data_IF_597612637199
#
_entry.id   IF_597612637199
#
_cell.length_a   1.000
_cell.length_b   1.000
_cell.length_c   1.000
_cell.angle_alpha   90.00
_cell.angle_beta   90.00
_cell.angle_gamma   90.00
#
_symmetry.space_group_name_H-M   'P 1'
#
loop_
_entity.id
_entity.type
_entity.pdbx_description
1 polymer ?
#
# COMPACT_ATOMS: atom_id res chain seq x y z
N UNK A 1 9.37 29.14 -71.08
CA UNK A 1 8.50 28.29 -71.30
C UNK A 1 7.47 27.82 -70.10
N UNK A 2 6.49 28.60 -70.01
CA UNK A 2 5.24 28.83 -70.52
C UNK A 2 4.39 27.54 -70.56
N UNK A 3 3.04 27.60 -69.54
CA UNK A 3 1.69 26.91 -69.30
C UNK A 3 2.48 25.61 -68.21
N UNK A 4 1.47 25.19 -67.76
CA UNK A 4 -0.13 25.61 -67.81
C UNK A 4 -0.78 25.68 -66.44
N UNK A 5 -1.40 26.92 -65.95
CA UNK A 5 -2.69 27.02 -65.09
C UNK A 5 -3.67 26.24 -65.22
N UNK A 6 -4.38 25.13 -64.48
CA UNK A 6 -5.56 24.55 -64.60
C UNK A 6 -6.36 24.88 -63.50
N UNK A 7 -7.30 25.82 -62.77
CA UNK A 7 -8.14 25.93 -61.97
C UNK A 7 -9.45 24.69 -62.01
N UNK A 8 -9.74 24.49 -61.01
CA UNK A 8 -11.37 23.90 -60.52
C UNK A 8 -11.50 24.78 -59.25
N UNK A 9 -12.66 25.29 -60.17
CA UNK A 9 -13.97 25.94 -59.62
C UNK A 9 -14.95 25.36 -59.35
N UNK A 10 -15.50 24.58 -58.70
CA UNK A 10 -16.87 24.15 -58.88
C UNK A 10 -17.35 23.26 -57.43
N UNK A 11 -18.22 23.24 -57.25
CA UNK A 11 -19.64 24.00 -56.88
C UNK A 11 -20.51 23.64 -55.28
N UNK A 12 -20.55 24.75 -54.87
CA UNK A 12 -21.84 24.84 -53.71
C UNK A 12 -23.03 24.42 -54.33
N UNK A 13 -23.36 23.40 -54.12
CA UNK A 13 -25.14 23.08 -53.90
C UNK A 13 -25.42 22.96 -52.49
N UNK A 14 -26.21 23.76 -52.58
CA UNK A 14 -27.12 23.66 -51.22
C UNK A 14 -27.71 22.53 -51.59
N UNK A 15 -27.85 21.57 -50.14
CA UNK A 15 -29.19 20.88 -49.75
C UNK A 15 -29.53 21.46 -48.53
N UNK A 16 -30.55 21.94 -48.53
CA UNK A 16 -31.64 22.38 -47.27
C UNK A 16 -32.17 20.52 -46.93
N UNK A 17 -31.98 20.51 -45.85
CA UNK A 17 -32.80 18.98 -45.33
C UNK A 17 -32.92 19.56 -44.34
N UNK A 18 -33.67 19.88 -43.60
CA UNK A 18 -34.73 19.61 -42.15
C UNK A 18 -34.08 19.09 -40.92
N UNK A 19 -33.87 20.31 -40.39
CA UNK A 19 -33.97 20.87 -38.76
C UNK A 19 -34.74 19.89 -38.22
N UNK A 20 -34.54 18.42 -37.85
CA UNK A 20 -35.00 18.12 -36.42
C UNK A 20 -34.56 18.44 -35.06
N UNK A 21 -35.40 18.86 -34.66
CA UNK A 21 -34.71 19.47 -33.36
C UNK A 21 -33.68 17.89 -32.50
N UNK A 22 -32.78 18.62 -32.38
CA UNK A 22 -31.84 18.12 -31.33
C UNK A 22 -32.81 17.91 -30.17
N UNK A 23 -33.47 16.74 -29.80
CA UNK A 23 -33.39 16.83 -27.86
C UNK A 23 -32.14 16.46 -27.37
N UNK A 24 -32.12 17.70 -26.71
CA UNK A 24 -31.24 17.94 -25.58
C UNK A 24 -31.84 16.67 -24.87
N UNK A 25 -30.72 15.52 -24.82
CA UNK A 25 -30.37 14.77 -23.54
C UNK A 25 -29.90 15.95 -22.29
N UNK A 26 -31.10 16.00 -21.38
CA UNK A 26 -30.98 16.49 -20.11
C UNK A 26 -30.07 15.25 -19.39
N UNK A 27 -28.95 16.24 -18.84
CA UNK A 27 -28.07 15.34 -18.20
C UNK A 27 -29.03 15.08 -16.63
N UNK A 28 -28.47 13.67 -16.11
CA UNK A 28 -29.87 13.64 -15.06
C UNK A 28 -29.54 14.50 -13.98
N UNK A 29 -30.10 15.41 -13.44
CA UNK A 29 -29.95 16.00 -12.52
C UNK A 29 -29.86 15.57 -11.50
N UNK A 30 -28.69 15.12 -11.06
CA UNK A 30 -28.45 14.65 -9.93
C UNK A 30 -29.09 15.19 -8.90
N UNK A 31 -30.00 14.17 -7.64
CA UNK A 31 -30.91 14.59 -6.77
C UNK A 31 -30.35 15.58 -6.01
N UNK A 32 -31.04 16.62 -6.07
CA UNK A 32 -30.59 17.40 -5.47
C UNK A 32 -30.48 17.25 -3.78
N UNK A 33 -29.94 16.78 -3.24
CA UNK A 33 -29.42 16.49 -1.70
C UNK A 33 -30.28 17.99 -0.55
N UNK A 34 -31.43 18.04 -0.34
CA UNK A 34 -31.00 19.31 0.48
C UNK A 34 -30.74 18.80 2.13
N UNK A 35 -29.41 19.94 1.67
CA UNK A 35 -28.63 20.14 2.45
C UNK A 35 -28.92 20.41 3.86
N UNK A 36 -30.63 20.10 4.17
CA UNK A 36 -30.73 20.66 5.56
C UNK A 36 -31.16 19.31 6.53
N UNK A 37 -31.02 18.55 6.10
CA UNK A 37 -31.42 17.08 6.85
C UNK A 37 -30.84 16.19 6.50
N UNK A 38 -29.24 16.13 6.96
CA UNK A 38 -28.40 15.58 7.76
C UNK A 38 -28.25 15.49 9.27
N UNK A 39 -29.87 15.11 9.72
CA UNK A 39 -29.66 14.32 10.67
C UNK A 39 -28.13 13.47 10.75
N UNK A 40 -27.20 13.85 11.67
CA UNK A 40 -26.30 13.00 12.18
C UNK A 40 -26.46 11.36 12.04
N UNK A 41 -25.70 10.37 11.21
CA UNK A 41 -26.61 9.24 11.53
C UNK A 41 -25.85 9.06 12.86
N UNK A 42 -26.31 7.92 13.97
CA UNK A 42 -25.60 7.89 14.93
C UNK A 42 -25.47 6.27 15.58
N UNK A 43 -25.67 5.70 13.94
CA UNK A 43 -26.07 4.17 14.03
C UNK A 43 -24.91 4.06 12.39
N UNK A 44 -23.89 3.15 12.74
CA UNK A 44 -22.88 2.71 11.37
C UNK A 44 -23.96 1.36 10.58
N UNK A 45 -23.67 1.88 9.31
CA UNK A 45 -24.87 1.08 8.30
C UNK A 45 -25.03 -0.33 8.23
N UNK A 46 -24.00 -0.81 8.53
CA UNK A 46 -24.00 -2.59 9.11
C UNK A 46 -24.76 -2.75 10.21
N UNK A 47 -25.13 -1.92 11.10
CA UNK A 47 -25.87 -2.03 12.14
C UNK A 47 -27.12 -1.58 12.51
N UNK A 48 -27.50 -0.87 10.93
CA UNK A 48 -29.11 -0.65 10.48
C UNK A 48 -29.62 -1.85 10.00
N UNK A 49 -28.97 -2.75 9.12
CA UNK A 49 -29.81 -3.97 8.69
C UNK A 49 -29.64 -4.96 9.65
N UNK A 50 -29.14 -4.96 10.94
CA UNK A 50 -28.87 -5.87 12.03
C UNK A 50 -30.55 -5.94 12.73
N UNK A 51 -31.25 -7.15 12.56
CA UNK A 51 -32.28 -7.19 13.20
C UNK A 51 -32.63 -8.23 14.37
N UNK A 52 -31.33 -9.12 14.10
CA UNK A 52 -31.67 -9.93 15.34
C UNK A 52 -30.54 -10.88 15.98
N UNK A 53 -30.71 -11.12 17.33
CA UNK A 53 -29.63 -11.80 17.61
C UNK A 53 -29.02 -10.47 18.78
N UNK A 54 -27.85 -10.70 19.16
CA UNK A 54 -26.97 -9.85 19.98
C UNK A 54 -25.72 -9.30 19.08
N UNK A 55 -25.53 -8.00 19.24
CA UNK A 55 -24.25 -7.25 18.19
C UNK A 55 -23.38 -7.09 19.66
N UNK A 56 -22.10 -7.35 19.37
CA UNK A 56 -21.10 -6.45 19.93
C UNK A 56 -20.84 -5.15 19.38
N UNK A 57 -20.94 -4.14 20.15
CA UNK A 57 -21.00 -2.55 19.46
C UNK A 57 -19.84 -1.64 20.92
N UNK A 58 -19.28 -0.41 19.67
CA UNK A 58 -18.23 0.32 20.38
C UNK A 58 -19.91 1.40 20.66
N UNK A 59 -20.09 2.18 21.63
CA UNK A 59 -20.88 3.13 21.79
C UNK A 59 -20.00 4.40 22.17
N UNK A 60 -20.08 5.46 20.84
CA UNK A 60 -19.32 6.84 21.87
C UNK A 60 -20.55 7.76 22.51
N UNK A 61 -19.90 8.14 23.43
CA UNK A 61 -20.66 9.24 24.38
C UNK A 61 -20.52 10.61 23.90
N UNK A 62 -21.41 11.68 23.55
CA UNK A 62 -21.50 12.75 24.08
C UNK A 62 -20.82 13.52 25.47
N UNK A 63 -19.22 13.41 25.53
CA UNK A 63 -18.20 13.82 26.81
C UNK A 63 -18.32 12.28 27.53
N UNK A 64 -17.80 12.48 28.96
CA UNK A 64 -17.73 11.43 29.75
C UNK A 64 -18.96 10.02 29.90
N UNK A 65 -18.43 9.29 29.47
CA UNK A 65 -19.43 7.95 29.63
C UNK A 65 -20.33 8.10 31.10
N UNK A 66 -21.58 7.71 31.26
CA UNK A 66 -21.97 7.65 32.63
C UNK A 66 -22.64 6.95 32.87
N UNK A 67 -23.50 6.88 34.45
CA UNK A 67 -24.09 5.70 34.82
C UNK A 67 -25.34 5.46 34.16
N UNK A 68 -25.59 6.73 33.68
CA UNK A 68 -26.91 6.66 33.03
C UNK A 68 -26.87 6.11 31.79
N UNK A 69 -25.47 5.63 30.44
CA UNK A 69 -25.31 5.05 29.45
C UNK A 69 -25.77 3.83 29.95
N UNK A 70 -24.89 3.69 30.95
CA UNK A 70 -24.82 1.78 31.61
C UNK A 70 -26.30 1.42 31.84
N UNK A 71 -27.05 2.05 33.05
CA UNK A 71 -28.61 1.66 33.03
C UNK A 71 -29.11 1.08 31.86
N UNK A 72 -29.24 2.21 30.63
CA UNK A 72 -29.65 2.21 29.48
C UNK A 72 -29.31 1.22 28.80
N UNK A 73 -28.40 0.82 28.56
CA UNK A 73 -27.71 -0.69 27.72
C UNK A 73 -28.57 -2.03 28.85
N UNK A 74 -28.27 -1.67 30.10
CA UNK A 74 -28.84 -3.05 30.81
C UNK A 74 -30.71 -2.69 30.75
N UNK A 75 -31.08 -1.75 30.90
CA UNK A 75 -32.74 -1.59 30.46
C UNK A 75 -32.94 -2.44 29.41
N UNK A 76 -31.58 -2.28 28.24
CA UNK A 76 -32.31 -3.24 27.03
C UNK A 76 -31.99 -4.26 26.96
N UNK A 77 -31.50 -4.96 28.08
CA UNK A 77 -31.01 -6.13 27.91
C UNK A 77 -29.63 -6.51 27.05
N UNK A 78 -28.98 -5.24 27.02
CA UNK A 78 -27.31 -5.26 26.55
C UNK A 78 -26.47 -5.77 28.38
N UNK A 79 -25.08 -6.15 27.90
CA UNK A 79 -24.65 -5.94 28.93
C UNK A 79 -23.04 -5.27 28.68
N UNK A 80 -22.88 -4.28 29.19
CA UNK A 80 -21.32 -3.39 29.16
C UNK A 80 -20.16 -4.63 29.41
N UNK A 81 -19.28 -4.40 28.40
CA UNK A 81 -18.25 -5.30 28.53
C UNK A 81 -16.89 -4.65 29.38
N UNK A 82 -16.85 -3.57 28.80
CA UNK A 82 -15.41 -2.54 29.15
C UNK A 82 -15.69 -0.88 29.01
N UNK A 83 -15.40 -0.18 30.06
CA UNK A 83 -15.23 1.36 29.66
C UNK A 83 -14.09 1.98 28.86
N UNK A 84 -14.37 2.56 28.32
CA UNK A 84 -13.09 3.43 27.07
C UNK A 84 -12.66 4.64 27.75
N UNK A 85 -12.62 4.84 29.03
CA UNK A 85 -12.72 6.19 29.86
C UNK A 85 -12.14 7.19 29.05
N UNK A 86 -11.01 6.98 28.32
CA UNK A 86 -10.01 8.05 27.84
C UNK A 86 -10.88 8.27 26.69
N UNK A 87 -11.33 7.55 25.90
CA UNK A 87 -12.36 7.64 24.61
C UNK A 87 -13.61 8.13 24.51
N UNK A 88 -14.43 8.25 25.84
CA UNK A 88 -15.68 8.50 26.59
C UNK A 88 -16.79 8.24 25.75
N UNK A 89 -16.03 6.53 25.85
CA UNK A 89 -17.04 5.35 25.14
C UNK A 89 -17.05 4.01 25.58
N UNK A 90 -17.69 3.04 25.57
CA UNK A 90 -17.83 1.68 26.35
C UNK A 90 -17.84 0.84 25.10
N UNK A 91 -17.66 -0.91 25.27
CA UNK A 91 -17.32 -1.90 24.62
C UNK A 91 -19.12 -2.65 25.21
N UNK A 92 -20.11 -3.01 24.35
CA UNK A 92 -21.02 -3.87 25.12
C UNK A 92 -22.12 -4.81 23.78
N UNK A 93 -22.47 -5.40 24.64
CA UNK A 93 -23.25 -6.68 23.54
C UNK A 93 -25.03 -6.18 23.91
N UNK A 94 -25.40 -5.88 22.88
CA UNK A 94 -26.40 -4.89 22.93
C UNK A 94 -27.40 -6.36 21.94
N UNK A 95 -28.75 -6.13 22.26
CA UNK A 95 -29.42 -7.04 21.13
C UNK A 95 -29.84 -5.81 20.03
N UNK A 96 -29.74 -6.40 18.85
CA UNK A 96 -30.27 -5.71 17.39
C UNK A 96 -31.19 -4.73 17.54
N UNK A 97 -32.02 -5.70 18.04
CA UNK A 97 -33.81 -4.65 18.44
C UNK A 97 -33.82 -3.19 19.68
N UNK A 98 -32.15 -3.39 20.37
CA UNK A 98 -32.53 -1.98 20.82
C UNK A 98 -31.20 -0.89 20.09
N UNK A 99 -30.90 -1.14 18.96
CA UNK A 99 -30.01 -0.49 18.58
C UNK A 99 -30.54 1.48 18.29
N UNK A 100 -31.64 0.91 17.42
CA UNK A 100 -32.42 2.30 16.91
C UNK A 100 -32.24 2.90 18.16
N UNK A 101 -32.99 2.54 19.39
CA UNK A 101 -33.38 3.47 20.78
C UNK A 101 -32.18 3.81 21.34
N UNK A 102 -31.52 3.09 21.63
CA UNK A 102 -29.98 3.63 22.15
C UNK A 102 -29.55 5.24 21.36
N UNK A 103 -29.33 4.69 19.89
CA UNK A 103 -29.00 6.16 19.06
C UNK A 103 -29.48 6.94 19.04
N UNK A 104 -30.97 7.14 19.68
CA UNK A 104 -32.03 7.76 19.42
C UNK A 104 -31.72 8.94 20.53
N UNK A 105 -30.77 8.15 21.68
CA UNK A 105 -30.60 9.40 22.96
C UNK A 105 -29.57 10.51 22.59
N UNK A 106 -29.60 11.61 23.52
CA UNK A 106 -29.06 12.85 23.32
C UNK A 106 -27.69 12.52 23.39
N UNK A 107 -27.13 11.70 24.59
CA UNK A 107 -26.08 11.22 25.44
C UNK A 107 -25.24 10.67 24.64
N UNK A 108 -25.47 9.94 24.16
CA UNK A 108 -24.55 9.11 22.82
C UNK A 108 -24.92 10.20 21.45
N UNK A 109 -23.34 9.36 20.98
CA UNK A 109 -22.91 10.48 19.81
C UNK A 109 -22.79 9.15 18.54
N UNK A 110 -22.20 8.35 18.67
CA UNK A 110 -22.25 7.07 17.56
C UNK A 110 -21.90 5.67 18.04
N UNK A 111 -22.91 4.55 17.33
CA UNK A 111 -22.61 3.43 17.80
C UNK A 111 -22.16 2.92 16.34
N UNK A 112 -21.16 1.91 16.53
CA UNK A 112 -20.26 1.33 15.65
C UNK A 112 -20.30 -0.10 15.63
N UNK A 113 -20.42 -1.40 14.91
CA UNK A 113 -19.76 -2.53 15.58
C UNK A 113 -18.41 -2.97 15.84
N UNK A 114 -17.96 -3.45 16.94
CA UNK A 114 -16.74 -3.84 17.57
C UNK A 114 -16.44 -4.55 16.17
N UNK A 115 -15.58 -4.15 15.58
CA UNK A 115 -15.21 -4.58 14.04
C UNK A 115 -13.67 -5.56 14.56
N UNK A 116 -13.64 -6.86 13.63
CA UNK A 116 -12.51 -7.49 13.99
C UNK A 116 -11.53 -6.78 13.25
N UNK A 117 -10.10 -6.69 14.04
CA UNK A 117 -8.86 -6.23 13.69
C UNK A 117 -8.29 -6.96 13.11
N UNK A 118 -7.46 -7.35 11.41
CA UNK A 118 -7.09 -8.28 11.37
C UNK A 118 -5.45 -7.87 11.14
N UNK A 119 -4.50 -7.96 11.34
CA UNK A 119 -3.27 -7.76 10.78
C UNK A 119 -3.22 -8.15 9.28
N UNK A 120 -2.39 -6.93 8.34
CA UNK A 120 -2.52 -6.45 7.45
C UNK A 120 -1.71 -7.39 6.57
N UNK A 121 -0.63 -8.07 7.04
CA UNK A 121 0.11 -9.12 6.04
C UNK A 121 -0.26 -10.63 6.01
N UNK A 122 -1.00 -11.15 6.19
CA UNK A 122 -2.05 -11.97 6.38
C UNK A 122 -2.90 -11.73 5.48
N UNK A 123 -3.58 -10.73 5.22
CA UNK A 123 -4.62 -10.31 4.02
C UNK A 123 -3.62 -10.08 2.70
N UNK A 124 -2.78 -9.37 3.09
CA UNK A 124 -2.14 -8.92 1.70
C UNK A 124 -1.07 -9.99 1.10
N UNK A 125 -1.01 -10.99 1.56
CA UNK A 125 -0.36 -12.16 1.41
C UNK A 125 -1.42 -13.46 0.18
N UNK A 126 -2.40 -13.47 1.23
CA UNK A 126 -3.75 -13.86 0.50
C UNK A 126 -4.65 -13.22 -0.85
N UNK A 127 -4.29 -11.82 -0.48
CA UNK A 127 -4.73 -10.99 -1.27
C UNK A 127 -4.53 -11.06 -2.76
N UNK A 128 -3.28 -10.99 -3.03
CA UNK A 128 -2.34 -11.34 -4.03
C UNK A 128 -1.72 -12.64 -4.71
N UNK A 129 -2.28 -13.56 -3.80
CA UNK A 129 -2.10 -15.47 -4.39
C UNK A 129 -1.34 -15.54 -3.71
N UNK A 130 -0.11 -15.16 -2.96
CA UNK A 130 0.91 -15.14 -2.59
C UNK A 130 1.38 -16.76 -1.50
N UNK A 131 0.15 -16.47 -0.76
CA UNK A 131 -0.21 -17.84 0.28
C UNK A 131 -0.34 -19.02 -0.82
N UNK A 132 -1.31 -18.40 -1.76
CA UNK A 132 -1.79 -20.16 -3.46
C UNK A 132 -0.54 -20.24 -3.32
N UNK A 133 0.38 -19.54 -3.96
CA UNK A 133 1.64 -19.69 -4.71
C UNK A 133 2.47 -20.29 -3.96
N UNK A 134 2.79 -20.45 -2.43
CA UNK A 134 3.48 -21.10 -1.59
C UNK A 134 3.21 -22.50 -0.98
N UNK A 135 1.90 -23.05 -1.29
CA UNK A 135 1.14 -23.85 -1.20
C UNK A 135 1.43 -24.80 -2.59
N UNK A 136 1.69 -24.17 -3.88
CA UNK A 136 1.31 -24.96 -4.79
C UNK A 136 -0.20 -25.45 -4.90
N UNK A 137 -0.32 -25.21 -6.16
CA UNK A 137 -1.33 -25.15 -7.27
C UNK A 137 -1.67 -26.38 -8.62
N UNK A 138 -2.89 -27.00 -8.50
CA UNK A 138 -2.57 -28.08 -9.92
C UNK A 138 -1.61 -28.92 -10.37
N UNK A 139 -1.52 -29.47 -8.88
CA UNK A 139 0.11 -30.59 -8.77
C UNK A 139 1.53 -29.90 -9.62
N UNK A 140 1.74 -28.12 -9.59
CA UNK A 140 2.85 -27.63 -9.58
C UNK A 140 2.92 -27.74 -7.96
N UNK A 141 4.41 -27.44 -7.74
CA UNK A 141 5.35 -27.59 -6.62
C UNK A 141 5.00 -26.42 -6.06
N UNK A 142 4.96 -25.66 -4.68
CA UNK A 142 5.13 -24.11 -4.35
C UNK A 142 6.18 -23.68 -4.51
N UNK A 143 6.39 -22.24 -4.51
CA UNK A 143 7.42 -21.41 -4.37
C UNK A 143 7.37 -20.49 -3.27
N UNK A 144 8.92 -19.85 -3.28
CA UNK A 144 8.69 -19.11 -1.79
C UNK A 144 9.95 -18.40 -2.14
N UNK A 145 10.05 -18.12 -3.24
CA UNK A 145 11.74 -17.50 -3.76
C UNK A 145 13.03 -18.03 -3.11
N UNK A 146 13.26 -18.92 -3.25
CA UNK A 146 14.14 -19.89 -3.07
C UNK A 146 15.09 -19.55 -4.33
N UNK A 147 16.15 -19.17 -3.38
CA UNK A 147 17.71 -19.48 -4.74
C UNK A 147 17.55 -17.93 -5.72
N UNK A 148 16.61 -16.73 -5.34
CA UNK A 148 16.47 -15.41 -6.21
C UNK A 148 16.70 -14.52 -5.07
N UNK A 149 17.65 -13.53 -5.64
CA UNK A 149 18.06 -11.92 -4.79
C UNK A 149 17.34 -11.13 -4.68
N UNK A 150 17.28 -10.76 -4.09
CA UNK A 150 16.23 -9.09 -4.12
C UNK A 150 17.43 -8.30 -3.02
N UNK A 151 17.60 -7.42 -4.42
CA UNK A 151 18.87 -5.93 -3.87
C UNK A 151 17.56 -5.25 -3.42
N UNK A 152 17.63 -4.56 -2.18
CA UNK A 152 16.59 -3.50 -1.86
C UNK A 152 17.67 -2.19 -1.30
N UNK A 153 17.04 -1.16 -2.69
CA UNK A 153 18.06 0.05 -2.22
C UNK A 153 17.29 0.81 -1.38
N UNK A 154 17.41 1.16 -0.46
CA UNK A 154 17.06 2.06 0.77
C UNK A 154 17.60 2.77 2.19
N UNK A 155 17.18 2.45 3.14
CA UNK A 155 17.63 2.90 4.26
C UNK A 155 18.29 1.93 5.09
N UNK A 156 18.85 1.17 4.24
CA UNK A 156 19.62 -0.40 5.32
C UNK A 156 18.37 -1.61 5.96
N UNK A 157 19.39 -2.37 6.07
CA UNK A 157 17.91 -3.79 6.81
C UNK A 157 18.64 -4.16 8.20
N UNK A 158 18.02 -3.98 8.94
CA UNK A 158 18.29 -4.46 10.76
C UNK A 158 18.14 -5.86 10.33
N UNK A 159 19.76 -6.44 10.40
CA UNK A 159 20.22 -7.44 9.81
C UNK A 159 20.35 -8.54 11.30
N UNK A 160 19.66 -7.91 12.62
CA UNK A 160 19.29 -8.80 13.80
C UNK A 160 17.73 -9.07 13.62
N UNK A 161 16.85 -8.89 13.09
CA UNK A 161 15.57 -9.09 13.51
C UNK A 161 15.65 -10.40 12.82
N UNK A 162 14.72 -11.72 13.85
CA UNK A 162 14.57 -12.78 13.15
C UNK A 162 13.69 -13.30 11.86
N UNK A 163 13.12 -12.51 11.21
CA UNK A 163 11.95 -12.53 10.14
C UNK A 163 13.45 -12.20 8.94
N UNK A 164 14.50 -11.66 9.42
CA UNK A 164 15.88 -12.13 7.61
C UNK A 164 17.07 -13.34 8.16
N UNK A 165 16.62 -14.45 8.97
CA UNK A 165 17.23 -15.44 9.23
C UNK A 165 16.49 -16.74 8.95
N UNK A 166 17.56 -17.57 8.66
CA UNK A 166 17.03 -18.89 8.15
C UNK A 166 16.89 -19.39 9.86
N UNK A 167 16.02 -20.75 9.49
CA UNK A 167 15.97 -21.75 11.03
C UNK A 167 17.13 -21.76 11.44
N UNK A 168 18.25 -22.35 10.98
CA UNK A 168 19.61 -22.66 11.23
C UNK A 168 20.34 -20.81 11.82
N UNK A 169 19.43 -19.97 12.30
CA UNK A 169 19.97 -18.88 12.59
C UNK A 169 20.99 -17.95 11.25
N UNK A 170 21.45 -18.74 10.18
CA UNK A 170 22.35 -17.92 9.17
C UNK A 170 21.19 -16.83 8.61
N UNK A 171 21.97 -16.20 8.42
CA UNK A 171 21.34 -14.90 7.75
C UNK A 171 20.68 -15.24 6.31
N UNK A 172 19.87 -14.46 5.63
CA UNK A 172 19.30 -14.20 4.25
C UNK A 172 19.83 -12.62 3.59
N UNK A 173 20.44 -12.05 4.07
CA UNK A 173 20.79 -11.24 4.21
C UNK A 173 22.63 -11.95 3.33
N UNK A 174 22.79 -11.77 2.35
CA UNK A 174 23.61 -12.50 1.92
C UNK A 174 24.85 -11.31 1.41
N UNK A 175 24.08 -9.97 1.66
CA UNK A 175 25.45 -8.99 1.29
C UNK A 175 24.59 -7.46 1.54
N UNK A 176 25.30 -6.40 2.01
CA UNK A 176 25.11 -5.67 2.37
C UNK A 176 26.53 -4.38 2.27
N UNK A 177 25.72 -3.10 1.90
CA UNK A 177 26.97 -2.21 1.36
C UNK A 177 26.31 -1.26 1.39
N UNK A 178 27.17 -0.19 2.41
CA UNK A 178 26.58 1.40 2.76
C UNK A 178 26.87 2.19 1.60
N UNK A 179 26.69 3.06 1.11
CA UNK A 179 26.49 3.96 0.09
C UNK A 179 26.63 5.39 0.53
N UNK A 180 26.16 5.53 1.57
CA UNK A 180 25.70 6.88 3.08
C UNK A 180 27.30 7.28 3.78
N UNK A 181 27.60 8.10 4.35
CA UNK A 181 28.10 8.51 5.21
C UNK A 181 27.95 8.22 6.51
N UNK A 182 26.93 7.64 7.00
CA UNK A 182 26.50 7.24 8.09
C UNK A 182 26.75 5.58 8.95
N UNK A 183 26.30 5.13 9.62
CA UNK A 183 26.14 4.15 10.10
C UNK A 183 25.65 3.18 9.19
N UNK A 184 25.98 1.88 8.77
CA UNK A 184 25.11 0.62 8.28
C UNK A 184 23.66 0.51 8.86
N UNK A 185 23.70 0.20 9.75
CA UNK A 185 22.38 0.36 10.80
C UNK A 185 20.96 0.89 9.94
N UNK A 186 19.83 0.61 10.28
CA UNK A 186 18.59 0.79 9.83
C UNK A 186 18.15 1.78 10.51
N UNK A 187 17.98 3.13 10.87
CA UNK A 187 17.88 4.06 12.15
C UNK A 187 16.31 4.43 11.26
N UNK A 188 16.48 4.81 9.84
CA UNK A 188 15.18 5.04 9.29
C UNK A 188 14.12 3.89 9.51
N UNK A 189 14.26 2.93 9.29
CA UNK A 189 13.02 1.58 9.69
C UNK A 189 12.54 1.76 8.73
N UNK A 190 12.53 2.31 7.12
CA UNK A 190 12.27 2.38 6.14
C UNK A 190 12.34 0.85 5.24
N UNK A 191 13.89 0.93 5.51
CA UNK A 191 13.85 -0.15 4.35
C UNK A 191 14.30 -1.51 4.71
N UNK A 192 14.05 -2.24 6.28
CA UNK A 192 13.68 -3.08 7.29
C UNK A 192 12.12 -3.42 6.67
N UNK A 193 11.40 -2.29 6.44
CA UNK A 193 9.78 -2.23 6.80
C UNK A 193 9.92 -3.03 5.35
N UNK A 194 10.47 -2.32 4.03
CA UNK A 194 10.53 -2.70 3.05
C UNK A 194 11.11 -4.45 2.77
N UNK A 195 11.92 -4.85 3.30
CA UNK A 195 12.88 -5.69 3.12
C UNK A 195 12.03 -6.67 3.41
N UNK A 196 11.31 -6.30 5.29
CA UNK A 196 10.42 -7.03 5.58
C UNK A 196 8.95 -7.83 4.51
N UNK A 197 8.43 -6.91 3.94
CA UNK A 197 7.16 -6.90 3.03
C UNK A 197 7.82 -7.78 1.86
N UNK A 198 8.81 -7.89 1.42
CA UNK A 198 9.38 -8.48 0.13
C UNK A 198 9.43 -9.76 0.17
N UNK A 199 9.96 -10.07 1.26
CA UNK A 199 11.32 -11.39 1.82
C UNK A 199 11.27 -11.54 3.28
N UNK A 200 10.31 -11.06 4.17
CA UNK A 200 10.40 -11.57 6.02
C UNK A 200 9.89 -13.11 6.00
N UNK A 201 10.21 -13.58 6.41
CA UNK A 201 9.62 -15.65 6.81
C UNK A 201 8.82 -15.35 7.87
N UNK A 202 8.24 -14.40 8.46
CA UNK A 202 7.55 -14.28 10.02
C UNK A 202 8.05 -14.94 11.30
N UNK A 203 9.17 -15.09 11.42
CA UNK A 203 9.85 -16.12 12.61
C UNK A 203 9.41 -15.40 13.63
N UNK A 204 9.83 -13.93 13.59
CA UNK A 204 9.19 -13.21 14.66
C UNK A 204 7.27 -13.01 15.33
N UNK A 205 6.61 -13.61 14.13
CA UNK A 205 5.28 -13.17 14.27
C UNK A 205 4.90 -14.04 15.65
N UNK A 206 5.09 -14.97 16.01
CA UNK A 206 5.38 -15.92 17.42
C UNK A 206 4.83 -15.00 18.43
N UNK A 207 3.44 -15.24 18.87
CA UNK A 207 2.61 -14.98 19.57
C UNK A 207 2.15 -12.93 19.63
N UNK A 208 2.20 -13.00 18.33
CA UNK A 208 1.24 -12.04 17.62
C UNK A 208 -0.18 -12.47 16.84
N UNK A 209 -1.34 -11.46 16.98
CA UNK A 209 -2.32 -12.11 16.01
C UNK A 209 -2.26 -12.70 14.72
N UNK A 210 -0.98 -12.27 14.55
CA UNK A 210 -1.42 -12.70 12.50
C UNK A 210 0.12 -13.30 12.45
N UNK A 211 0.24 -14.06 11.33
CA UNK A 211 1.41 -14.42 10.38
C UNK A 211 2.32 -12.65 10.04
N UNK A 212 3.09 -12.52 10.23
CA UNK A 212 3.28 -11.48 9.20
C UNK A 212 4.68 -11.41 8.05
N UNK A 213 4.53 -13.14 7.89
CA UNK A 213 5.75 -13.31 6.70
C UNK A 213 5.00 -12.94 5.23
N UNK A 214 6.41 -12.30 4.94
CA UNK A 214 6.92 -11.46 3.48
C UNK A 214 6.13 -12.11 2.26
N UNK A 215 5.97 -11.85 0.82
CA UNK A 215 5.45 -12.72 0.04
C UNK A 215 6.50 -13.78 -0.47
N UNK A 216 8.03 -13.91 -0.64
CA UNK A 216 9.02 -14.34 -1.05
C UNK A 216 9.34 -14.62 0.37
N UNK A 217 9.44 -15.47 1.14
CA UNK A 217 10.03 -15.48 2.81
C UNK A 217 11.64 -16.29 2.45
N UNK A 218 11.47 -17.10 1.98
CA UNK A 218 12.93 -17.57 1.29
C UNK A 218 14.06 -16.81 0.15
N UNK A 219 13.33 -15.96 -0.42
CA UNK A 219 14.38 -15.23 -0.93
C UNK A 219 15.66 -14.77 -0.29
N UNK A 220 16.83 -14.93 -1.12
CA UNK A 220 17.86 -13.89 -0.36
C UNK A 220 18.02 -12.32 -0.27
N UNK A 221 18.20 -11.96 0.52
CA UNK A 221 18.37 -10.46 0.56
C UNK A 221 19.86 -10.14 0.12
N UNK A 222 19.99 -8.51 -0.84
CA UNK A 222 21.02 -7.73 -0.27
C UNK A 222 20.63 -6.53 -0.23
N UNK A 223 21.17 -6.03 1.10
CA UNK A 223 20.86 -4.80 1.74
C UNK A 223 22.27 -3.48 0.98
N UNK A 224 21.42 -2.61 0.17
CA UNK A 224 22.06 -1.61 -0.57
C UNK A 224 21.51 -0.57 0.08
N UNK A 225 21.92 0.13 0.86
CA UNK A 225 21.89 1.45 1.91
C UNK A 225 22.45 2.66 1.18
N UNK A 226 21.09 3.86 0.85
CA UNK A 226 21.58 4.89 -0.18
C UNK A 226 20.73 5.81 0.56
N UNK A 227 20.12 5.65 1.69
CA UNK A 227 19.40 6.56 2.63
C UNK A 227 19.80 6.74 3.85
N UNK A 228 20.03 7.96 4.32
CA UNK A 228 20.62 8.11 5.70
C UNK A 228 19.33 7.99 6.88
N UNK A 229 19.91 8.39 8.36
CA UNK A 229 18.51 8.02 9.65
C UNK A 229 17.75 8.28 8.77
N UNK A 230 17.58 9.66 8.22
CA UNK A 230 16.19 10.60 8.15
C UNK A 230 15.56 10.47 6.69
N UNK A 231 15.95 9.24 5.96
CA UNK A 231 15.70 8.60 4.72
C UNK A 231 16.11 9.60 3.92
N UNK A 232 16.64 9.99 3.48
CA UNK A 232 17.34 11.43 2.80
C UNK A 232 18.61 10.49 2.19
N UNK A 233 18.59 10.83 0.73
CA UNK A 233 20.07 10.38 -0.23
C UNK A 233 19.87 11.08 -1.27
N UNK A 234 21.38 10.56 -2.17
CA UNK A 234 22.05 11.12 -3.31
C UNK A 234 21.10 10.34 -4.28
N UNK A 235 21.27 11.01 -5.41
CA UNK A 235 20.71 9.81 -6.89
C UNK A 235 22.45 9.54 -7.08
N UNK A 236 23.77 10.06 -6.64
CA UNK A 236 24.70 9.37 -6.78
C UNK A 236 24.63 8.21 -6.45
N UNK A 237 24.54 8.07 -5.12
CA UNK A 237 24.51 6.92 -3.96
C UNK A 237 23.33 5.96 -4.56
N UNK A 238 22.56 6.59 -5.04
CA UNK A 238 21.21 5.27 -6.02
C UNK A 238 22.09 4.53 -7.38
N UNK A 239 22.73 5.36 -7.67
CA UNK A 239 23.38 5.15 -9.24
C UNK A 239 24.45 3.83 -9.13
N UNK A 240 25.18 4.51 -7.50
CA UNK A 240 26.36 3.39 -7.02
C UNK A 240 26.08 2.28 -6.77
N UNK A 241 24.80 1.77 -6.14
CA UNK A 241 24.06 0.91 -5.75
C UNK A 241 23.35 -0.24 -6.78
N UNK A 242 22.86 0.69 -7.43
CA UNK A 242 22.33 0.04 -8.75
C UNK A 242 23.59 -0.76 -9.25
N UNK A 243 24.95 -0.01 -9.96
CA UNK A 243 25.65 -0.04 -10.61
C UNK A 243 26.64 -1.40 -10.01
N UNK A 244 26.60 -1.83 -8.40
CA UNK A 244 26.74 -2.76 -7.49
C UNK A 244 26.27 -3.76 -7.86
N UNK A 245 24.56 -3.58 -7.96
CA UNK A 245 23.55 -4.76 -8.12
C UNK A 245 24.21 -5.32 -9.44
N UNK A 246 24.16 -4.66 -10.66
CA UNK A 246 24.74 -4.83 -11.69
C UNK A 246 25.71 -6.24 -12.34
N UNK A 247 26.99 -5.39 -11.47
CA UNK A 247 27.80 -6.06 -11.15
C UNK A 247 28.40 -7.45 -10.80
N UNK A 248 27.52 -6.96 -9.36
CA UNK A 248 27.10 -8.96 -8.71
C UNK A 248 26.27 -9.54 -8.63
N UNK A 249 25.39 -9.19 -9.96
CA UNK A 249 24.19 -9.98 -10.35
C UNK A 249 24.02 -11.74 -10.45
N UNK A 250 25.37 -12.14 -10.51
CA UNK A 250 25.54 -13.55 -10.78
C UNK A 250 26.04 -13.93 -9.36
N UNK A 251 26.94 -13.57 -8.67
CA UNK A 251 27.14 -13.68 -7.29
C UNK A 251 26.86 -14.04 -6.16
N UNK A 252 25.70 -13.21 -6.22
CA UNK A 252 24.12 -13.25 -5.58
C UNK A 252 23.38 -13.70 -6.00
N UNK A 253 23.04 -13.80 -6.83
CA UNK A 253 21.30 -13.94 -8.02
C UNK A 253 21.03 -12.81 -7.84
N UNK A 254 21.17 -11.98 -8.27
CA UNK A 254 20.37 -10.67 -7.90
C UNK A 254 19.27 -10.56 -8.90
N UNK A 255 18.16 -10.70 -9.40
CA UNK A 255 16.99 -11.04 -10.02
C UNK A 255 16.09 -9.75 -9.70
N UNK A 256 16.03 -9.50 -8.90
CA UNK A 256 15.12 -8.28 -8.28
C UNK A 256 15.77 -6.95 -7.61
N UNK A 257 15.85 -5.81 -8.23
CA UNK A 257 15.80 -5.22 -7.54
C UNK A 257 14.55 -3.98 -6.97
N UNK A 258 14.69 -3.57 -5.75
CA UNK A 258 13.25 -2.93 -5.27
C UNK A 258 14.02 -1.75 -4.69
N UNK A 259 13.46 -0.43 -5.28
CA UNK A 259 13.37 0.89 -5.00
C UNK A 259 12.00 1.52 -4.55
N UNK A 260 12.09 1.82 -2.90
CA UNK A 260 11.29 2.19 -2.79
C UNK A 260 11.25 3.46 -2.53
N UNK A 261 11.69 4.19 -3.27
CA UNK A 261 12.43 5.86 -2.93
C UNK A 261 12.39 6.74 -4.42
N UNK A 262 12.01 7.78 -4.55
CA UNK A 262 12.04 8.08 -5.63
C UNK A 262 11.89 9.92 -5.07
N UNK A 263 12.49 10.52 -6.89
CA UNK A 263 12.77 12.41 -6.71
C UNK A 263 11.76 12.94 -7.97
N UNK A 264 11.20 14.01 -7.44
CA UNK A 264 10.38 14.78 -8.59
C UNK A 264 10.89 14.67 -9.96
N UNK A 265 10.34 14.03 -11.25
CA UNK A 265 10.79 14.36 -12.41
C UNK A 265 11.03 15.87 -12.56
N UNK A 266 12.24 15.94 -13.40
CA UNK A 266 12.57 17.03 -14.13
C UNK A 266 12.62 17.21 -15.30
N UNK A 267 12.99 15.98 -15.76
CA UNK A 267 13.57 15.72 -17.42
C UNK A 267 13.16 14.37 -17.72
N UNK A 268 12.84 14.13 -19.24
CA UNK A 268 12.71 13.09 -19.87
C UNK A 268 13.27 11.69 -19.29
N UNK A 269 12.83 10.39 -19.29
CA UNK A 269 13.36 9.43 -18.53
C UNK A 269 14.66 9.28 -19.76
N UNK A 270 14.74 9.62 -21.26
CA UNK A 270 15.61 9.52 -21.83
C UNK A 270 16.89 10.22 -21.70
N UNK A 271 16.86 11.25 -20.72
CA UNK A 271 18.28 12.40 -19.74
C UNK A 271 18.69 11.95 -18.80
N UNK A 272 17.00 11.68 -17.54
CA UNK A 272 17.55 11.18 -16.31
C UNK A 272 18.47 10.20 -15.95
N UNK A 273 19.32 10.13 -15.41
CA UNK A 273 19.86 9.24 -15.07
C UNK A 273 19.87 8.02 -14.06
N UNK A 274 18.59 8.05 -13.34
CA UNK A 274 18.16 7.49 -12.78
C UNK A 274 17.27 5.99 -13.92
N UNK A 275 16.88 6.16 -14.57
CA UNK A 275 15.56 6.39 -15.79
C UNK A 275 16.81 5.43 -16.76
N UNK A 276 18.23 5.98 -16.84
CA UNK A 276 19.13 5.26 -17.57
C UNK A 276 19.59 4.40 -17.04
N UNK A 277 20.08 4.83 -15.52
CA UNK A 277 20.44 3.26 -14.67
C UNK A 277 19.80 2.01 -14.58
N UNK A 278 18.02 2.26 -14.33
CA UNK A 278 16.82 1.31 -14.39
C UNK A 278 16.93 0.07 -15.78
N UNK A 279 17.27 1.47 -16.65
CA UNK A 279 17.37 0.65 -17.94
C UNK A 279 18.50 -0.41 -18.08
N UNK A 280 19.85 0.20 -17.95
CA UNK A 280 20.95 -0.86 -17.61
C UNK A 280 20.71 -1.92 -17.00
N UNK A 281 20.16 -2.00 -15.78
CA UNK A 281 19.95 -3.29 -14.79
C UNK A 281 19.16 -4.01 -15.75
N UNK A 282 17.97 -3.59 -16.02
CA UNK A 282 17.07 -4.24 -16.83
C UNK A 282 17.32 -5.00 -18.20
N UNK A 283 18.53 -4.39 -18.89
CA UNK A 283 19.09 -4.99 -20.20
C UNK A 283 20.06 -6.22 -19.29
N UNK A 284 20.69 -5.81 -18.25
CA UNK A 284 21.53 -6.74 -17.47
C UNK A 284 20.56 -8.12 -17.12
N UNK A 285 19.39 -8.20 -17.37
CA UNK A 285 18.30 -9.33 -16.75
C UNK A 285 17.66 -9.09 -15.58
N UNK A 286 17.88 -7.73 -14.78
CA UNK A 286 17.03 -7.62 -13.90
C UNK A 286 15.89 -6.67 -13.90
N UNK A 287 14.96 -7.25 -13.02
CA UNK A 287 13.64 -6.60 -12.75
C UNK A 287 13.41 -5.56 -11.86
N UNK A 288 13.23 -4.25 -12.67
CA UNK A 288 13.55 -3.32 -11.68
C UNK A 288 12.31 -2.84 -10.99
N UNK A 289 11.70 -2.87 -9.83
CA UNK A 289 10.75 -2.78 -9.61
C UNK A 289 10.79 -1.13 -8.12
N UNK A 290 10.22 -0.39 -8.69
CA UNK A 290 10.09 1.00 -8.60
C UNK A 290 8.39 1.94 -7.65
N UNK A 291 8.44 2.15 -6.63
CA UNK A 291 7.29 2.98 -6.26
C UNK A 291 7.16 4.15 -7.23
N UNK A 292 5.72 4.16 -7.17
CA UNK A 292 4.87 5.19 -8.19
C UNK A 292 5.03 6.52 -7.29
N UNK A 293 5.51 6.91 -6.00
CA UNK A 293 5.35 8.01 -4.92
C UNK A 293 4.55 8.05 -4.72
N UNK A 294 4.19 9.14 -3.76
CA UNK A 294 3.16 8.91 -2.62
C UNK A 294 2.44 10.58 -2.80
N UNK A 295 2.14 11.64 -3.89
CA UNK A 295 1.76 12.75 -4.53
C UNK A 295 0.58 12.64 -4.93
N UNK A 296 0.03 11.79 -4.86
CA UNK A 296 -1.41 11.51 -5.77
C UNK A 296 -2.45 12.59 -5.42
N UNK A 297 -2.90 13.36 -4.07
CA UNK A 297 -3.01 14.09 -3.20
C UNK A 297 -2.55 15.03 -3.06
N UNK A 298 -3.59 16.38 -3.34
CA UNK A 298 -3.38 17.61 -2.13
C UNK A 298 -3.30 17.03 -0.83
N UNK A 299 -3.11 18.27 0.28
CA UNK A 299 -3.95 18.05 1.43
C UNK A 299 -5.17 18.69 1.57
N UNK A 300 -5.88 19.47 0.87
CA UNK A 300 -6.58 20.39 0.72
C UNK A 300 -8.37 18.96 0.58
N UNK A 301 -8.62 18.78 1.71
CA UNK A 301 -10.14 18.05 1.91
C UNK A 301 -10.79 19.02 1.08
N UNK A 302 -11.80 17.94 0.14
CA UNK A 302 -12.93 18.88 -0.63
C UNK A 302 -14.19 17.87 -0.32
N UNK A 303 -14.38 17.32 0.86
CA UNK A 303 -15.55 16.52 1.24
C UNK A 303 -14.97 15.30 2.05
N UNK A 304 -16.05 14.61 2.66
CA UNK A 304 -15.82 13.28 3.02
C UNK A 304 -16.69 12.07 2.79
N UNK A 305 -16.53 10.76 2.40
CA UNK A 305 -17.07 9.66 2.07
C UNK A 305 -18.38 9.36 2.70
N UNK A 306 -19.13 8.33 2.64
CA UNK A 306 -19.88 7.93 3.25
C UNK A 306 -19.65 6.98 4.32
N UNK A 307 -18.70 6.94 4.60
CA UNK A 307 -17.65 6.13 5.72
C UNK A 307 -16.69 7.45 6.38
N UNK A 308 -17.11 8.89 6.44
CA UNK A 308 -16.33 9.71 7.20
C UNK A 308 -14.88 9.92 6.76
N UNK A 309 -14.30 9.27 5.62
CA UNK A 309 -13.24 9.53 5.67
C UNK A 309 -12.95 10.68 4.49
N UNK A 310 -12.27 11.26 4.71
CA UNK A 310 -11.60 12.82 4.21
C UNK A 310 -11.56 12.27 2.52
N UNK A 311 -11.94 12.87 1.54
CA UNK A 311 -12.01 12.83 0.18
C UNK A 311 -11.35 14.34 -0.08
N UNK A 312 -9.88 14.11 -0.66
CA UNK A 312 -9.32 14.91 -1.22
C UNK A 312 -8.92 15.43 -2.83
N UNK A 313 -8.28 16.82 -3.13
CA UNK A 313 -8.24 16.70 -4.36
C UNK A 313 -7.12 15.75 -4.83
N UNK A 314 -7.42 14.95 -5.83
CA UNK A 314 -6.32 14.48 -6.67
C UNK A 314 -5.72 15.13 -7.68
N UNK A 315 -4.50 14.59 -7.76
CA UNK A 315 -3.04 15.07 -8.52
C UNK A 315 -2.72 14.51 -9.89
N UNK A 316 -2.75 14.51 -10.99
CA UNK A 316 -1.85 13.73 -12.17
C UNK A 316 -0.90 14.08 -12.23
N UNK A 317 -0.02 13.31 -12.98
CA UNK A 317 1.25 13.82 -13.28
C UNK A 317 2.21 13.42 -12.25
N UNK A 318 1.62 13.01 -11.11
CA UNK A 318 2.82 13.21 -10.06
C UNK A 318 3.74 11.65 -9.47
N UNK A 319 3.95 10.76 -10.91
CA UNK A 319 4.93 9.53 -10.75
C UNK A 319 6.17 9.83 -10.87
N UNK A 320 6.67 9.58 -9.53
CA UNK A 320 8.24 9.98 -9.65
C UNK A 320 9.20 9.52 -10.43
N UNK A 321 10.27 9.86 -10.76
CA UNK A 321 11.98 9.42 -10.87
C UNK A 321 12.41 8.46 -9.70
N UNK A 322 12.69 7.23 -9.75
CA UNK A 322 12.80 6.12 -11.72
C UNK A 322 11.66 5.75 -12.40
N UNK A 323 10.48 5.79 -11.47
CA UNK A 323 8.95 5.26 -11.62
C UNK A 323 8.65 5.63 -12.42
N UNK A 324 8.57 7.20 -13.54
CA UNK A 324 8.63 7.42 -15.13
C UNK A 324 9.20 6.27 -15.82
N UNK A 325 10.28 5.75 -15.47
CA UNK A 325 11.17 5.11 -16.56
C UNK A 325 10.09 3.93 -17.18
N UNK A 326 9.96 3.46 -18.69
CA UNK A 326 9.50 2.65 -19.21
C UNK A 326 9.95 1.36 -18.94
N UNK A 327 11.50 0.71 -18.13
CA UNK A 327 11.67 0.00 -17.97
C UNK A 327 11.55 -0.91 -16.54
N UNK A 328 11.23 0.52 -16.06
CA UNK A 328 10.85 -0.28 -14.66
C UNK A 328 9.25 -0.69 -14.27
N UNK A 329 9.13 -1.29 -13.73
CA UNK A 329 7.91 -1.88 -13.26
C UNK A 329 7.42 -0.93 -12.14
N UNK A 330 6.76 -0.10 -12.53
CA UNK A 330 6.03 1.24 -11.08
C UNK A 330 4.99 0.56 -10.47
N UNK A 331 5.17 0.89 -9.47
CA UNK A 331 3.57 0.54 -8.48
C UNK A 331 2.73 1.59 -7.66
N UNK A 332 2.13 1.88 -7.97
CA UNK A 332 1.02 2.22 -7.35
C UNK A 332 0.31 1.53 -5.90
N UNK A 333 -0.33 2.27 -5.29
CA UNK A 333 -0.92 1.62 -3.80
C UNK A 333 -2.68 1.66 -3.80
N UNK A 334 -2.76 0.15 -3.04
CA UNK A 334 -4.39 0.15 -3.11
C UNK A 334 -4.49 0.25 -1.21
N UNK A 335 -5.69 0.22 -1.21
CA UNK A 335 -6.66 0.11 0.15
C UNK A 335 -6.99 -1.38 -0.07
N UNK A 336 -6.59 -2.16 1.15
CA UNK A 336 -7.10 -3.41 0.72
C UNK A 336 -8.29 -3.51 2.14
N UNK A 337 -8.56 -2.65 2.43
CA UNK A 337 -9.31 -2.12 3.77
C UNK A 337 -9.29 -3.60 4.62
N UNK A 338 -8.37 -4.18 4.95
CA UNK A 338 -8.11 -4.95 5.85
C UNK A 338 -9.20 -6.76 5.35
N UNK A 339 -9.59 -6.36 4.31
CA UNK A 339 -9.44 -7.79 3.21
C UNK A 339 -9.39 -8.26 2.71
N UNK A 340 -9.71 -10.08 2.11
CA UNK A 340 -9.02 -10.11 1.05
C UNK A 340 -9.10 -10.09 -0.27
N UNK A 341 -10.57 -9.24 0.16
CA UNK A 341 -11.59 -9.67 -1.09
C UNK A 341 -10.92 -8.75 -2.06
N UNK A 342 -10.61 -8.92 -3.32
CA UNK A 342 -10.19 -7.69 -4.20
C UNK A 342 -11.22 -6.90 -5.09
N UNK A 343 -12.11 -7.12 -5.05
CA UNK A 343 -13.63 -6.23 -5.28
C UNK A 343 -14.00 -5.16 -4.45
N UNK A 344 -13.32 -4.81 -3.29
CA UNK A 344 -13.78 -3.93 -2.24
C UNK A 344 -12.28 -2.99 -2.12
N UNK A 345 -11.36 -3.48 -2.97
CA UNK A 345 -10.07 -2.67 -3.32
C UNK A 345 -10.23 -1.35 -3.49
N UNK A 346 -9.80 -0.25 -3.55
CA UNK A 346 -10.07 1.05 -3.73
C UNK A 346 -8.23 1.76 -3.90
N UNK A 347 -8.38 2.60 -5.13
CA UNK A 347 -6.73 3.24 -4.72
C UNK A 347 -6.83 4.36 -3.52
N UNK A 348 -5.36 3.84 -2.86
CA UNK A 348 -4.99 4.75 -1.80
C UNK A 348 -4.80 6.32 -2.52
N UNK A 349 -5.52 6.84 -1.69
CA UNK A 349 -5.93 8.77 -2.40
C UNK A 349 -4.28 9.38 -2.95
N UNK A 350 -2.65 8.93 -1.43
CA UNK A 350 -1.74 8.95 -1.63
C UNK A 350 -1.09 8.83 -2.97
N UNK A 351 -1.57 7.49 -3.55
CA UNK A 351 -0.89 6.72 -4.43
C UNK A 351 -0.40 7.92 -6.19
N UNK A 352 0.43 8.15 -6.43
CA UNK A 352 0.97 9.18 -7.13
C UNK A 352 0.54 8.49 -8.79
N UNK A 353 -0.40 9.01 -9.52
CA UNK A 353 -1.04 8.84 -10.52
C UNK A 353 -0.33 9.46 -12.11
N UNK A 354 -0.38 8.99 -13.18
CA UNK A 354 0.21 9.24 -14.59
C UNK A 354 -0.93 10.22 -14.84
N UNK A 355 -0.73 10.89 -16.51
CA UNK A 355 0.16 10.00 -16.95
C UNK A 355 1.58 10.61 -16.69
N UNK A 356 3.32 9.93 -16.80
CA UNK A 356 4.24 10.70 -16.63
C UNK A 356 4.94 12.38 -16.71
N UNK A 357 5.18 13.27 -16.34
CA UNK A 357 5.70 14.08 -16.65
C UNK A 357 6.79 14.40 -17.67
N UNK A 358 6.86 15.23 -19.05
CA UNK A 358 7.75 15.31 -20.12
C UNK A 358 7.37 14.12 -20.87
N UNK A 359 7.09 12.70 -20.96
CA UNK A 359 6.91 11.87 -21.73
C UNK A 359 5.39 11.00 -22.01
N UNK A 360 4.73 11.75 -20.89
CA UNK A 360 3.11 11.42 -20.66
C UNK A 360 2.70 9.72 -21.01
N UNK A 361 3.79 8.71 -20.70
CA UNK A 361 3.69 7.79 -20.37
C UNK A 361 2.69 7.29 -19.24
N UNK A 362 1.78 6.03 -19.25
CA UNK A 362 0.56 5.81 -18.68
C UNK A 362 1.30 4.80 -17.54
N UNK A 363 0.65 5.17 -16.15
CA UNK A 363 2.12 4.62 -14.86
C UNK A 363 0.69 4.84 -13.76
N UNK A 364 0.98 4.30 -12.82
CA UNK A 364 2.01 3.29 -12.87
C UNK A 364 1.66 1.49 -13.97
N UNK A 365 2.38 0.89 -13.65
CA UNK A 365 2.17 -0.09 -14.67
C UNK A 365 1.23 -1.20 -13.67
N UNK A 366 1.11 -1.39 -12.56
CA UNK A 366 0.00 -2.09 -11.98
C UNK A 366 -0.11 -1.45 -9.89
N UNK A 367 -0.83 -1.56 -9.40
CA UNK A 367 -1.74 -1.57 -8.10
C UNK A 367 -0.65 -2.95 -7.10
N UNK A 368 -0.47 -2.49 -6.06
CA UNK A 368 -0.22 -3.55 -4.76
C UNK A 368 -1.32 -3.08 -3.47
N UNK A 369 -1.75 -3.75 -2.79
CA UNK A 369 -1.95 -3.49 -1.38
C UNK A 369 -0.70 -2.49 -0.76
N UNK A 370 -0.90 -0.83 0.17
CA UNK A 370 0.03 -0.25 0.36
C UNK A 370 -0.11 0.47 1.42
N UNK A 371 -1.76 0.11 1.86
CA UNK A 371 -2.32 0.86 3.11
C UNK A 371 -2.20 0.14 4.44
N UNK A 372 -1.05 0.56 5.63
CA UNK A 372 -1.33 -0.24 6.52
C UNK A 372 -0.99 -1.95 6.65
N UNK A 373 0.00 -2.02 6.13
CA UNK A 373 0.96 -3.23 6.07
C UNK A 373 1.71 -3.26 7.02
N UNK A 374 1.42 -4.33 7.86
CA UNK A 374 1.95 -5.07 8.96
C UNK A 374 3.51 -5.51 8.39
N UNK A 375 4.68 -5.21 8.93
CA UNK A 375 5.98 -5.80 8.41
C UNK A 375 7.13 -5.52 9.51
N UNK A 376 8.51 -6.06 9.69
CA UNK A 376 9.27 -5.72 10.31
C UNK A 376 9.93 -4.29 10.49
N UNK A 377 9.77 -4.08 12.12
CA UNK A 377 10.00 -2.84 12.80
C UNK A 377 12.17 -3.14 12.85
N UNK A 378 12.69 -2.30 12.44
CA UNK A 378 14.50 -2.16 12.46
C UNK A 378 14.59 -1.95 14.18
N UNK A 379 15.39 -2.94 14.72
CA UNK A 379 15.97 -3.17 15.88
C UNK A 379 16.87 -2.30 16.41
N UNK A 380 17.21 -0.87 15.14
CA UNK A 380 18.07 -0.49 15.66
C UNK A 380 17.66 1.02 16.30
N UNK A 381 16.85 0.75 16.69
CA UNK A 381 15.78 2.41 17.45
C UNK A 381 15.31 3.09 16.53
N UNK A 382 14.78 2.97 15.32
CA UNK A 382 14.24 3.43 14.14
C UNK A 382 13.56 4.74 14.60
N UNK A 383 13.94 5.95 13.48
CA UNK A 383 13.08 7.38 13.88
C UNK A 383 11.47 6.92 13.30
N UNK A 384 11.39 6.26 12.29
CA UNK A 384 10.14 6.29 11.87
C UNK A 384 9.01 5.63 13.02
N UNK A 385 9.79 5.24 14.17
CA UNK A 385 8.50 4.86 15.55
C UNK A 385 8.43 5.70 15.98
N UNK A 386 9.84 6.93 16.45
CA UNK A 386 9.40 8.21 17.02
C UNK A 386 8.17 9.09 16.87
N UNK A 387 7.21 8.88 17.33
CA UNK A 387 6.08 9.86 17.63
C UNK A 387 4.79 9.16 17.13
N UNK A 388 5.39 7.81 16.91
CA UNK A 388 4.10 6.88 16.08
C UNK A 388 3.95 5.90 16.77
N UNK A 389 3.89 5.28 17.91
CA UNK A 389 3.95 4.33 19.30
C UNK A 389 2.44 3.67 18.26
N UNK A 390 1.61 4.42 18.44
CA UNK A 390 0.08 3.90 17.69
C UNK A 390 0.04 2.51 16.79
N UNK A 391 1.29 3.10 15.71
CA UNK A 391 1.34 2.34 15.10
C UNK A 391 2.35 0.74 14.89
N UNK A 392 3.07 0.79 16.45
CA UNK A 392 4.21 -0.45 16.49
C UNK A 392 2.51 -1.62 16.98
N UNK A 393 3.09 -2.77 16.22
CA UNK A 393 2.01 -3.43 16.47
C UNK A 393 2.30 -4.38 18.11
N UNK A 394 1.21 -4.37 18.84
CA UNK A 394 1.57 -5.08 20.10
C UNK A 394 1.45 -6.84 20.08
N UNK A 395 2.34 -7.30 20.52
CA UNK A 395 2.26 -8.92 21.00
C UNK A 395 0.43 -8.69 21.48
N UNK A 396 0.38 -10.51 21.36
CA UNK A 396 -1.15 -11.36 21.91
C UNK A 396 -0.33 -12.07 23.17
N UNK A 397 0.75 -12.12 23.16
CA UNK A 397 1.34 -13.32 24.31
C UNK A 397 2.69 -12.16 24.92
N UNK A 398 2.26 -12.76 25.99
CA UNK A 398 3.72 -11.88 26.70
C UNK A 398 5.19 -12.43 26.90
N UNK A 399 5.17 -13.61 25.94
CA UNK A 399 6.51 -14.18 25.80
C UNK A 399 6.57 -13.81 24.24
N UNK A 400 6.07 -13.40 23.58
CA UNK A 400 6.57 -13.15 22.11
C UNK A 400 7.66 -11.54 22.22
N UNK A 401 8.27 -11.86 21.46
CA UNK A 401 9.40 -10.24 21.41
C UNK A 401 8.45 -8.96 21.29
N UNK A 402 8.46 -8.16 21.94
CA UNK A 402 7.84 -6.54 21.40
C UNK A 402 8.49 -6.01 20.63
N UNK A 403 7.94 -5.16 20.10
CA UNK A 403 8.14 -4.20 19.07
C UNK A 403 9.27 -4.86 17.68
N UNK A 404 8.77 -6.09 17.46
CA UNK A 404 8.77 -6.47 16.20
C UNK A 404 8.22 -5.86 14.87
N UNK A 405 7.28 -5.58 15.17
CA UNK A 405 6.26 -5.01 13.98
C UNK A 405 5.36 -3.47 13.71
N UNK A 406 5.57 -2.87 12.90
CA UNK A 406 4.94 -1.81 12.58
C UNK A 406 3.83 -1.69 11.32
N UNK A 407 3.11 -0.98 11.32
CA UNK A 407 2.20 -0.54 10.37
C UNK A 407 2.94 0.87 9.51
N UNK A 408 2.93 0.50 8.14
CA UNK A 408 3.40 1.15 7.16
C UNK A 408 2.22 1.73 6.13
N UNK A 409 2.70 2.63 5.54
CA UNK A 409 1.96 2.90 4.22
C UNK A 409 2.15 4.15 3.50
N UNK A 410 2.40 3.92 2.28
CA UNK A 410 2.83 4.24 1.21
C UNK A 410 3.35 3.16 -0.73
N UNK A 411 3.57 4.04 -1.25
CA UNK A 411 3.80 2.78 -2.46
C UNK A 411 5.23 2.17 -2.63
N UNK A 412 6.03 2.51 -1.40
CA UNK A 412 7.55 2.36 -0.83
C UNK A 412 6.90 0.97 -0.44
N UNK A 413 5.40 0.44 0.02
CA UNK A 413 5.23 -0.84 0.60
C UNK A 413 4.32 -1.30 -0.38
N UNK A 414 3.97 -0.89 -1.17
CA UNK A 414 3.67 -1.52 -2.57
C UNK A 414 4.07 -2.29 -3.59
N UNK A 415 5.59 -1.72 -3.53
CA UNK A 415 6.64 -1.86 -4.48
C UNK A 415 7.23 -2.93 -4.26
N UNK A 416 8.00 -3.15 -2.31
CA UNK A 416 8.28 -4.77 -1.79
C UNK A 416 7.37 -6.08 -2.25
N UNK A 417 5.72 -5.79 -1.76
CA UNK A 417 5.05 -7.12 -2.40
C UNK A 417 5.07 -7.27 -4.27
N UNK A 418 5.09 -6.31 -5.11
CA UNK A 418 5.64 -7.26 -6.16
C UNK A 418 6.98 -7.34 -6.71
N UNK A 419 7.50 -6.66 -5.95
CA UNK A 419 9.27 -7.56 -6.05
C UNK A 419 9.04 -8.90 -5.23
N UNK A 420 8.29 -9.32 -4.70
CA UNK A 420 8.32 -10.49 -3.84
C UNK A 420 7.78 -11.24 -4.53
N UNK A 421 6.36 -11.24 -5.35
CA UNK A 421 5.88 -11.95 -6.65
C UNK A 421 6.63 -11.87 -7.62
N UNK A 422 7.54 -10.95 -7.87
CA UNK A 422 8.15 -11.05 -9.37
C UNK A 422 9.67 -12.61 -8.82
N UNK A 423 10.07 -12.27 -7.39
CA UNK A 423 10.60 -12.93 -6.68
C UNK A 423 9.74 -14.51 -6.98
N UNK A 424 8.67 -14.76 -6.63
CA UNK A 424 8.15 -16.34 -6.45
C UNK A 424 7.83 -16.70 -8.07
N UNK A 425 7.58 -16.06 -9.34
CA UNK A 425 7.76 -16.28 -10.36
C UNK A 425 8.59 -16.73 -10.97
N UNK A 426 10.29 -16.03 -10.57
CA UNK A 426 11.57 -16.48 -10.83
C UNK A 426 12.15 -17.50 -10.62
N UNK A 427 11.36 -18.18 -9.16
CA UNK A 427 11.54 -19.07 -8.13
C UNK A 427 10.72 -20.27 -9.28
N UNK A 428 9.65 -19.92 -9.45
CA UNK A 428 8.66 -21.03 -11.02
C UNK A 428 9.50 -21.08 -11.80
N UNK A 429 10.00 -19.79 -12.37
CA UNK A 429 10.86 -20.61 -13.98
C UNK A 429 11.64 -19.04 -14.04
N UNK A 430 12.81 -19.69 -13.75
CA UNK A 430 13.96 -18.81 -13.74
C UNK A 430 14.48 -18.45 -15.34
N UNK A 431 14.08 -18.84 -16.49
CA UNK A 431 14.24 -18.38 -17.65
C UNK A 431 13.16 -16.78 -17.66
N UNK A 432 12.64 -16.56 -16.77
CA UNK A 432 11.84 -15.42 -17.18
C UNK A 432 12.49 -14.10 -17.25
N UNK A 433 12.49 -13.29 -18.57
CA UNK A 433 13.44 -12.17 -18.97
C UNK A 433 12.22 -11.56 -17.92
N UNK A 434 13.18 -9.84 -17.92
CA UNK A 434 12.51 -8.48 -17.48
C UNK A 434 11.17 -8.03 -18.09
N UNK A 435 11.49 -8.29 -19.44
CA UNK A 435 9.68 -8.13 -19.83
C UNK A 435 8.73 -8.93 -19.80
N UNK A 436 9.24 -10.35 -19.70
CA UNK A 436 8.64 -11.44 -19.33
C UNK A 436 7.86 -11.57 -18.31
N UNK A 437 8.60 -10.75 -17.03
CA UNK A 437 7.83 -10.31 -15.90
C UNK A 437 7.16 -9.44 -15.68
N UNK A 438 7.12 -8.29 -16.73
CA UNK A 438 6.25 -7.15 -16.51
C UNK A 438 4.80 -7.41 -17.27
N UNK A 439 4.92 -8.26 -18.02
CA UNK A 439 3.56 -8.39 -18.98
C UNK A 439 2.92 -9.47 -18.23
#
# INVERSE_FOLDING_TARGET
MLRRFATYLLAVTLLATSLAPFSTFAAPTAPSQNSHQRRERKLAPELETATTGTVRVIIQSKGRSTAAQDQAVSARGGNKRKALENLDAMVADVPASALADLAARDDIDYISPDRRVNAQMDVTGEAVGAKLAKQGYAGAPGVTGKGVGIAIIDSGISANHPDFKKNNNKSRIVAAVNFTTGLAADRSGHGTGVAGVAAGNGTASTGYAGNYAGIAPEANLIDLKVLDDNGAGTTSAVLDAINWAITNRNRFDIRVINMSLGTPVRESFRTDPLSKAVARATQAGIVVVCSAGNNGRTEQITGYDANGEPIYRLVYGAINSPGNSPYALTVGATDSHSTVKRSDDTMASFSSKGPTQFDHLAKPDVVAPGRRLVAPMSLDNPNSAIGHEDRIVAPVSPTARPNSYFKYSGTSFSAPVVSGIVALMLDANKSLTPLLAKV
#
